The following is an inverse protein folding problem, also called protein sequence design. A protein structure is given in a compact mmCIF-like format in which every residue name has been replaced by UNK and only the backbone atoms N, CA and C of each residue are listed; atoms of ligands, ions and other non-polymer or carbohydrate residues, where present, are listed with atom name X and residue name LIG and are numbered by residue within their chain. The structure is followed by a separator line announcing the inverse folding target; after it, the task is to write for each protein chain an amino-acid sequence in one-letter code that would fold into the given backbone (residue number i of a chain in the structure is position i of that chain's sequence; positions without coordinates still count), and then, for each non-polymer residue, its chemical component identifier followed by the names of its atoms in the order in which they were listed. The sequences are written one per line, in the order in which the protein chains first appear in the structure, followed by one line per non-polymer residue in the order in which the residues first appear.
data_IF_937989225424
#
_entry.id   IF_937989225424
#
_cell.length_a   1.000
_cell.length_b   1.000
_cell.length_c   1.000
_cell.angle_alpha   90.00
_cell.angle_beta   90.00
_cell.angle_gamma   90.00
#
_symmetry.space_group_name_H-M   'P 1'
#
loop_
_entity.id
_entity.type
_entity.pdbx_description
1 polymer ?
#
# COMPACT_ATOMS: atom_id res chain seq x y z
N UNK A 1 0.70 25.82 17.97
CA UNK A 1 0.49 26.42 16.80
C UNK A 1 1.80 25.31 16.22
N UNK A 2 1.59 24.94 15.05
CA UNK A 2 2.14 23.89 14.47
C UNK A 2 2.75 25.18 13.09
N UNK A 3 3.92 25.38 13.45
CA UNK A 3 5.26 26.21 12.27
C UNK A 3 5.56 25.44 11.25
N UNK A 4 4.69 25.26 10.18
CA UNK A 4 4.58 25.00 8.84
C UNK A 4 5.53 25.67 8.35
N UNK A 5 7.26 25.47 8.37
CA UNK A 5 7.86 26.45 7.54
C UNK A 5 7.81 26.31 5.95
N UNK A 6 7.36 27.40 5.29
CA UNK A 6 7.20 27.62 3.92
C UNK A 6 8.14 28.17 2.76
N UNK A 7 8.38 27.61 1.77
CA UNK A 7 9.81 28.78 1.04
C UNK A 7 9.16 28.20 -0.38
N UNK A 8 9.84 29.55 -1.09
CA UNK A 8 9.39 28.95 -3.08
C UNK A 8 10.56 29.36 -3.80
N UNK A 9 11.85 28.42 -3.60
CA UNK A 9 13.71 28.70 -4.29
C UNK A 9 12.98 27.76 -5.13
N UNK A 10 13.78 28.75 -6.52
CA UNK A 10 13.63 28.06 -7.80
C UNK A 10 14.39 26.74 -7.51
N UNK A 11 14.46 25.67 -8.64
CA UNK A 11 15.39 24.50 -8.60
C UNK A 11 17.04 25.03 -8.60
N UNK A 12 16.70 26.14 -9.48
CA UNK A 12 18.19 26.26 -9.53
C UNK A 12 19.05 26.90 -8.04
N UNK A 13 17.94 28.20 -7.64
CA UNK A 13 18.64 28.63 -6.51
C UNK A 13 18.79 27.20 -4.76
N UNK A 14 17.75 25.93 -5.24
CA UNK A 14 18.30 25.24 -4.43
C UNK A 14 19.40 24.28 -5.12
N UNK A 15 19.63 23.77 -5.94
CA UNK A 15 20.85 23.39 -6.58
C UNK A 15 22.00 24.02 -6.44
N UNK A 16 21.78 25.07 -6.29
CA UNK A 16 23.38 26.21 -6.27
C UNK A 16 23.40 25.98 -4.60
N UNK A 17 22.61 26.43 -3.80
CA UNK A 17 22.79 26.43 -2.27
C UNK A 17 23.70 25.00 -1.65
N UNK A 18 22.89 23.76 -2.31
CA UNK A 18 23.00 22.52 -1.94
C UNK A 18 23.81 21.97 -2.86
N UNK A 19 24.83 22.93 -3.65
CA UNK A 19 26.35 22.37 -4.45
C UNK A 19 26.18 21.12 -4.91
N UNK A 20 24.72 20.91 -5.89
CA UNK A 20 24.02 19.38 -6.87
C UNK A 20 24.12 20.10 -8.53
N UNK A 21 23.93 19.56 -9.28
CA UNK A 21 22.64 19.62 -9.90
C UNK A 21 21.71 19.85 -10.11
N UNK A 22 20.86 20.73 -11.15
CA UNK A 22 19.40 21.27 -11.48
C UNK A 22 18.89 19.65 -11.05
N UNK A 23 19.21 18.71 -12.22
CA UNK A 23 18.26 17.51 -11.96
C UNK A 23 18.49 16.72 -10.94
N UNK A 24 19.73 16.98 -10.63
CA UNK A 24 19.59 15.95 -8.92
C UNK A 24 19.01 16.88 -7.81
N UNK A 25 19.05 18.23 -8.14
CA UNK A 25 17.80 18.66 -6.94
C UNK A 25 16.00 18.41 -7.23
N UNK A 26 15.88 18.30 -8.71
CA UNK A 26 14.66 17.64 -8.94
C UNK A 26 14.37 16.26 -8.20
N UNK A 27 15.24 15.65 -8.33
CA UNK A 27 15.23 14.51 -8.58
C UNK A 27 14.91 13.88 -6.58
N UNK A 28 15.61 15.05 -6.11
CA UNK A 28 15.57 14.67 -4.80
C UNK A 28 14.51 15.49 -4.43
N UNK A 29 13.42 16.33 -4.42
CA UNK A 29 12.80 16.61 -4.16
C UNK A 29 11.25 16.14 -4.70
N UNK A 30 11.59 15.58 -6.04
CA UNK A 30 10.28 14.20 -5.88
C UNK A 30 10.68 13.08 -4.91
N UNK A 31 11.40 12.74 -4.97
CA UNK A 31 12.13 11.90 -3.51
C UNK A 31 11.39 12.34 -2.42
N UNK A 32 11.65 13.78 -2.29
CA UNK A 32 11.20 14.08 -0.24
C UNK A 32 9.53 14.15 -0.85
N UNK A 33 9.03 14.60 -1.89
CA UNK A 33 7.93 14.61 -1.79
C UNK A 33 7.22 13.29 -1.55
N UNK A 34 7.55 12.09 -2.29
CA UNK A 34 7.72 10.91 -2.11
C UNK A 34 7.15 10.11 -0.91
N UNK A 35 8.38 10.62 -0.01
CA UNK A 35 8.46 10.68 1.78
C UNK A 35 7.89 11.36 2.57
N UNK A 36 7.00 12.01 1.68
CA UNK A 36 6.07 12.80 2.92
C UNK A 36 6.61 14.08 3.43
N UNK A 37 8.21 14.14 3.04
CA UNK A 37 8.81 14.80 3.95
C UNK A 37 8.63 16.55 3.33
N UNK A 38 7.90 16.96 2.25
CA UNK A 38 7.73 18.21 1.51
C UNK A 38 6.77 17.97 0.47
N UNK A 39 5.93 18.80 0.55
CA UNK A 39 4.65 19.65 -0.68
C UNK A 39 5.42 20.31 -1.45
N UNK A 40 4.92 20.33 -2.43
CA UNK A 40 4.87 21.22 -3.55
C UNK A 40 3.38 21.60 -4.20
N UNK A 41 3.31 23.11 -4.16
CA UNK A 41 2.12 23.48 -5.00
C UNK A 41 2.44 24.59 -6.06
N UNK A 42 2.36 24.72 -7.16
CA UNK A 42 2.34 25.49 -8.43
C UNK A 42 1.74 27.13 -7.74
N UNK A 43 2.74 28.45 -8.01
CA UNK A 43 2.56 29.63 -7.76
C UNK A 43 2.34 30.28 -9.27
N UNK A 44 1.34 31.01 -9.63
CA UNK A 44 1.24 32.04 -10.13
C UNK A 44 1.35 33.62 -9.94
N UNK A 45 2.17 34.19 -10.78
CA UNK A 45 2.03 35.47 -10.88
C UNK A 45 0.56 36.21 -10.74
N UNK A 46 0.71 37.89 -10.71
CA UNK A 46 -0.44 38.48 -11.03
C UNK A 46 -0.70 38.45 -12.42
N UNK A 47 0.00 38.02 -13.62
CA UNK A 47 -0.13 38.12 -14.67
C UNK A 47 -0.23 36.54 -15.00
N UNK A 48 -0.37 35.66 -14.62
CA UNK A 48 -0.57 34.50 -15.26
C UNK A 48 0.91 33.72 -15.37
N UNK A 49 1.56 34.11 -15.37
CA UNK A 49 3.12 34.09 -15.94
C UNK A 49 3.70 32.62 -14.68
N UNK A 50 4.20 31.32 -14.94
CA UNK A 50 4.39 30.47 -14.14
C UNK A 50 5.42 30.67 -12.79
N UNK A 51 5.26 30.87 -11.75
CA UNK A 51 6.26 31.22 -10.72
C UNK A 51 7.24 29.74 -10.34
N UNK A 52 8.58 30.11 -9.32
CA UNK A 52 8.79 28.99 -8.58
C UNK A 52 7.65 28.36 -8.05
N UNK A 53 7.86 27.22 -7.54
CA UNK A 53 7.07 26.33 -7.06
C UNK A 53 6.59 26.37 -5.48
N UNK A 54 5.53 26.82 -4.93
CA UNK A 54 5.56 26.69 -3.13
C UNK A 54 5.88 25.55 -2.82
N UNK A 55 6.95 25.34 -1.51
CA UNK A 55 7.26 24.36 -0.72
C UNK A 55 6.59 24.48 0.46
N UNK A 56 6.30 23.05 0.86
CA UNK A 56 5.69 23.40 2.57
C UNK A 56 6.76 21.96 3.52
N UNK A 57 7.63 22.47 4.26
CA UNK A 57 8.32 21.64 4.92
C UNK A 57 7.54 20.60 5.74
N UNK A 58 7.45 19.28 6.12
CA UNK A 58 6.49 18.49 6.77
C UNK A 58 7.50 18.07 7.91
N UNK A 59 7.18 18.67 9.25
CA UNK A 59 8.58 18.22 9.95
C UNK A 59 7.60 16.87 10.56
N UNK A 60 8.75 15.54 10.07
CA UNK A 60 8.06 14.38 10.87
C UNK A 60 7.55 14.85 12.59
N UNK A 61 6.55 14.28 12.97
CA UNK A 61 6.77 14.42 14.41
C UNK A 61 7.91 13.05 14.87
N UNK A 62 9.13 13.57 15.59
CA UNK A 62 9.55 12.48 16.03
C UNK A 62 8.79 12.40 17.19
N UNK A 63 8.00 11.04 17.47
CA UNK A 63 8.02 10.84 18.86
C UNK A 63 9.06 10.71 19.88
N UNK A 64 9.17 11.91 20.99
CA UNK A 64 9.58 11.31 22.06
C UNK A 64 9.30 10.68 23.09
N UNK A 65 10.30 9.18 22.67
CA UNK A 65 9.72 7.72 23.46
C UNK A 65 9.66 8.92 25.13
N UNK A 66 8.87 8.66 25.52
CA UNK A 66 7.66 9.48 26.75
C UNK A 66 8.47 7.42 27.10
N UNK A 67 9.17 7.41 27.39
CA UNK A 67 9.10 5.86 28.45
C UNK A 67 8.19 5.82 29.46
N UNK A 68 7.41 5.32 29.72
CA UNK A 68 6.79 5.30 31.38
C UNK A 68 7.40 4.60 32.47
N UNK A 69 8.11 5.30 33.28
CA UNK A 69 8.09 5.21 34.48
C UNK A 69 6.95 4.30 35.29
N UNK A 70 7.27 3.52 35.80
CA UNK A 70 6.67 2.50 36.64
C UNK A 70 6.07 3.56 37.81
N UNK A 71 4.61 3.55 38.46
CA UNK A 71 4.26 4.10 39.85
C UNK A 71 4.65 3.10 40.58
N UNK A 72 5.72 3.29 41.71
CA UNK A 72 5.62 3.14 43.04
C UNK A 72 5.00 3.41 43.75
N UNK A 73 4.07 2.45 44.40
CA UNK A 73 3.51 2.29 45.72
C UNK A 73 2.14 2.68 45.95
N UNK A 74 1.59 2.80 46.13
CA UNK A 74 0.16 3.39 46.74
C UNK A 74 0.10 3.49 47.92
N UNK A 75 0.15 4.59 48.51
CA UNK A 75 0.03 4.86 50.60
C UNK A 75 -1.49 4.98 51.20
N UNK A 76 -1.52 5.02 52.47
CA UNK A 76 -2.43 4.12 53.09
C UNK A 76 -3.57 4.74 53.45
N UNK A 77 -4.87 4.48 53.37
CA UNK A 77 -5.99 4.57 53.33
C UNK A 77 -6.58 5.50 54.90
N UNK A 78 -7.27 6.38 54.77
CA UNK A 78 -8.09 7.13 56.24
C UNK A 78 -9.51 7.52 55.80
N UNK A 79 -10.47 6.77 55.89
CA UNK A 79 -11.25 7.06 56.01
C UNK A 79 -12.20 8.61 56.49
N UNK A 80 -12.60 9.43 56.02
CA UNK A 80 -13.93 10.21 56.08
C UNK A 80 -14.95 10.50 55.51
N UNK A 81 -16.17 10.39 55.29
CA UNK A 81 -17.53 10.77 54.61
C UNK A 81 -17.72 11.82 54.63
N UNK A 82 -18.30 12.56 53.18
CA UNK A 82 -19.52 13.09 52.75
C UNK A 82 -19.25 13.39 51.16
N UNK A 83 -20.66 13.32 50.73
CA UNK A 83 -21.11 12.88 49.00
C UNK A 83 -21.40 14.60 48.91
N UNK A 84 -20.76 14.73 47.77
CA UNK A 84 -21.36 15.56 46.43
C UNK A 84 -20.52 15.95 45.61
N UNK A 85 -21.32 16.00 44.39
CA UNK A 85 -20.75 16.02 42.87
C UNK A 85 -19.39 16.79 42.33
N UNK A 86 -18.41 15.96 41.87
CA UNK A 86 -17.91 16.47 40.24
C UNK A 86 -16.44 16.07 40.64
N UNK A 87 -16.55 14.70 39.40
CA UNK A 87 -15.78 14.57 38.62
C UNK A 87 -15.80 13.79 37.16
N UNK A 88 -15.56 14.05 36.39
CA UNK A 88 -15.53 13.51 34.90
C UNK A 88 -15.07 12.56 34.94
N UNK A 89 -15.28 11.63 33.60
CA UNK A 89 -14.59 10.48 32.92
C UNK A 89 -13.34 11.13 31.96
N UNK A 90 -11.79 10.84 32.16
CA UNK A 90 -11.43 11.47 31.07
C UNK A 90 -11.64 11.19 29.72
N UNK A 91 -11.65 12.30 28.79
CA UNK A 91 -12.01 12.67 27.25
C UNK A 91 -10.80 11.22 27.13
N UNK A 92 -10.40 10.58 26.62
CA UNK A 92 -9.85 9.52 25.69
C UNK A 92 -9.18 10.10 24.77
N UNK A 93 -7.89 9.38 24.47
CA UNK A 93 -6.97 10.89 23.63
C UNK A 93 -7.56 10.83 21.96
N UNK A 94 -7.57 11.71 21.93
CA UNK A 94 -7.82 12.31 20.60
C UNK A 94 -6.84 12.20 19.45
N UNK A 95 -6.26 11.28 18.47
CA UNK A 95 -5.76 10.59 17.87
C UNK A 95 -5.31 12.00 16.58
N UNK A 96 -4.11 11.81 16.44
CA UNK A 96 -3.79 13.07 15.56
C UNK A 96 -4.23 13.07 14.46
N UNK A 97 -4.53 13.53 13.77
CA UNK A 97 -5.12 13.57 12.29
C UNK A 97 -4.47 13.58 11.12
N UNK A 98 -2.84 13.56 11.58
CA UNK A 98 -1.80 13.56 10.55
C UNK A 98 -1.24 12.22 10.70
N UNK A 99 -0.89 11.36 11.27
CA UNK A 99 -0.95 10.00 11.74
C UNK A 99 -2.45 9.09 10.75
N UNK A 100 -3.37 9.43 11.15
CA UNK A 100 -4.41 8.57 10.40
C UNK A 100 -4.47 9.09 9.16
N UNK A 101 -3.82 9.89 8.17
CA UNK A 101 -4.01 10.13 7.28
C UNK A 101 -3.14 9.90 6.11
N UNK A 102 -1.66 9.83 7.02
CA UNK A 102 -0.84 8.86 5.93
C UNK A 102 -1.29 7.46 6.35
N UNK A 103 -1.53 6.72 7.08
CA UNK A 103 -1.90 5.56 7.38
C UNK A 103 -2.84 5.32 6.56
N UNK A 104 -3.91 5.81 6.04
CA UNK A 104 -5.06 5.82 5.19
C UNK A 104 -4.92 5.75 3.77
N UNK A 105 -3.44 6.65 3.45
CA UNK A 105 -3.06 6.48 2.18
C UNK A 105 -1.91 5.73 1.87
N UNK A 106 -1.31 4.95 3.03
CA UNK A 106 -0.79 3.33 2.83
C UNK A 106 -1.39 2.59 2.57
N UNK A 107 -2.33 1.92 2.86
CA UNK A 107 -3.48 1.38 2.78
C UNK A 107 -4.31 1.32 1.84
N UNK A 108 -4.51 2.66 0.94
CA UNK A 108 -4.85 3.23 -0.26
C UNK A 108 -4.20 2.05 -1.16
N UNK A 109 -2.85 2.59 -1.29
CA UNK A 109 -2.28 2.61 -2.12
C UNK A 109 -1.23 0.99 -2.08
N UNK A 110 -1.36 0.08 -0.94
CA UNK A 110 -1.07 -1.14 -0.99
C UNK A 110 -1.83 -1.81 -1.85
N UNK A 111 -3.43 -2.05 -1.12
CA UNK A 111 -4.40 -2.50 -1.62
C UNK A 111 -5.18 -2.25 -2.89
N UNK A 112 -4.61 -0.98 -3.33
CA UNK A 112 -4.84 -0.65 -5.14
C UNK A 112 -4.15 -1.49 -5.90
N UNK A 113 -2.55 -1.42 -5.12
CA UNK A 113 -2.05 -2.04 -6.06
C UNK A 113 -1.95 -3.23 -6.28
N UNK A 114 -2.39 -4.07 -5.27
CA UNK A 114 -3.16 -5.43 -5.36
C UNK A 114 -4.53 -6.10 -5.93
N UNK A 115 -4.97 -5.31 -6.09
CA UNK A 115 -6.40 -5.04 -6.52
C UNK A 115 -6.51 -4.82 -7.92
N UNK A 116 -5.25 -4.02 -8.67
CA UNK A 116 -4.93 -3.72 -9.86
C UNK A 116 -4.13 -5.19 -10.21
N UNK A 117 -3.07 -5.79 -10.00
CA UNK A 117 -2.71 -6.58 -10.16
C UNK A 117 -3.27 -8.30 -10.30
N UNK A 118 -3.98 -8.37 -9.33
CA UNK A 118 -4.62 -9.70 -9.10
C UNK A 118 -5.98 -9.79 -9.27
N UNK A 119 -6.19 -8.63 -10.29
CA UNK A 119 -7.76 -8.48 -10.61
C UNK A 119 -9.11 -8.90 -9.52
N UNK A 120 -8.46 -8.09 -8.60
CA UNK A 120 -9.39 -8.62 -7.09
C UNK A 120 -10.01 -7.07 -6.86
N UNK A 121 -10.72 -7.22 -5.41
CA UNK A 121 -11.98 -6.76 -4.58
C UNK A 121 -11.80 -6.26 -3.26
N UNK A 122 -10.47 -6.40 -3.02
CA UNK A 122 -9.97 -6.24 -1.38
C UNK A 122 -10.39 -4.41 -1.06
N UNK A 123 -11.24 -4.53 -0.10
CA UNK A 123 -11.71 -3.22 0.78
C UNK A 123 -10.24 -2.85 1.36
N UNK A 124 -9.24 -1.62 1.20
CA UNK A 124 -8.72 -0.62 1.73
C UNK A 124 -9.17 -0.76 3.72
N UNK A 125 -10.75 -0.41 3.72
CA UNK A 125 -10.76 -0.42 4.70
C UNK A 125 -11.26 -1.05 6.29
N UNK A 126 -10.79 -2.83 5.58
CA UNK A 126 -11.10 -3.76 6.14
C UNK A 126 -10.16 -4.13 7.36
N UNK A 127 -10.56 -4.13 8.21
CA UNK A 127 -9.51 -4.35 9.82
C UNK A 127 -8.03 -5.60 9.57
N UNK A 128 -8.61 -6.61 8.93
CA UNK A 128 -8.00 -7.54 8.98
C UNK A 128 -6.83 -7.66 7.83
N UNK A 129 -6.89 -6.36 6.74
CA UNK A 129 -5.68 -6.40 5.87
C UNK A 129 -4.93 -4.80 6.65
N UNK A 130 -5.67 -4.26 7.22
CA UNK A 130 -5.32 -3.24 7.72
C UNK A 130 -3.62 -3.32 9.00
N UNK A 131 -4.46 -4.43 9.92
CA UNK A 131 -3.59 -4.95 10.84
C UNK A 131 -2.63 -6.08 10.42
N UNK A 132 -2.36 -6.15 8.91
CA UNK A 132 -1.61 -7.52 8.12
C UNK A 132 -0.75 -6.15 7.88
N UNK A 133 -0.83 -4.63 7.19
CA UNK A 133 -0.01 -4.13 6.74
C UNK A 133 0.64 -3.21 7.88
N UNK A 134 0.07 -2.58 8.95
CA UNK A 134 0.62 -2.02 9.75
C UNK A 134 2.03 -3.24 11.14
N UNK A 135 1.39 -4.36 11.25
CA UNK A 135 2.48 -4.97 11.74
C UNK A 135 4.01 -4.91 10.64
N UNK A 136 3.80 -5.22 9.36
CA UNK A 136 5.30 -5.26 8.49
C UNK A 136 5.57 -3.73 8.70
N UNK A 137 4.48 -2.64 8.53
CA UNK A 137 5.10 -1.76 8.84
C UNK A 137 6.13 -1.02 10.18
N UNK A 138 5.54 -1.99 10.85
CA UNK A 138 6.13 -1.53 12.14
C UNK A 138 7.44 -2.51 12.42
N UNK A 139 7.47 -3.81 11.52
CA UNK A 139 8.81 -4.56 11.67
C UNK A 139 9.43 -3.92 10.96
N UNK A 140 9.13 -2.67 10.00
CA UNK A 140 10.55 -1.59 9.07
C UNK A 140 10.26 -2.14 7.63
N UNK A 141 9.31 -2.84 6.99
CA UNK A 141 8.94 -2.17 5.76
C UNK A 141 8.54 -1.37 5.54
N UNK A 142 9.03 -1.02 4.01
CA UNK A 142 8.28 -0.54 3.30
C UNK A 142 7.32 -0.35 2.33
N UNK A 143 6.22 0.28 2.07
CA UNK A 143 5.44 0.15 1.05
C UNK A 143 5.71 -0.28 -0.39
N UNK A 144 7.02 0.25 -0.82
CA UNK A 144 7.27 -0.78 -2.06
C UNK A 144 8.26 -2.00 -1.74
N UNK A 145 8.23 -2.25 -0.42
CA UNK A 145 8.45 -4.12 -0.35
C UNK A 145 7.18 -4.58 -0.16
N UNK A 146 5.94 -4.07 -0.46
CA UNK A 146 4.70 -4.78 -0.42
C UNK A 146 4.48 -4.78 -1.56
N UNK A 147 4.51 -3.54 -2.40
CA UNK A 147 4.65 -3.93 -3.63
C UNK A 147 5.20 -5.18 -4.37
N UNK A 148 6.52 -4.86 -4.39
CA UNK A 148 7.17 -5.66 -4.53
C UNK A 148 7.00 -7.43 -4.60
N UNK A 149 6.63 -7.51 -3.35
CA UNK A 149 5.93 -8.74 -2.97
C UNK A 149 4.34 -8.97 -3.68
N UNK A 150 3.65 -8.05 -3.97
CA UNK A 150 2.58 -8.83 -4.58
C UNK A 150 2.89 -8.88 -6.29
N UNK A 151 3.90 -7.62 -6.61
CA UNK A 151 4.17 -8.00 -7.95
C UNK A 151 4.87 -9.89 -8.65
N UNK A 152 6.01 -10.08 -7.54
CA UNK A 152 6.65 -11.65 -7.39
C UNK A 152 5.47 -12.25 -7.41
N UNK A 153 4.19 -12.26 -6.42
CA UNK A 153 3.64 -13.26 -6.47
C UNK A 153 2.59 -13.26 -7.44
N UNK A 154 2.18 -11.93 -8.01
CA UNK A 154 1.00 -12.06 -9.38
C UNK A 154 1.67 -12.75 -10.33
N UNK A 155 3.09 -12.35 -10.77
CA UNK A 155 3.89 -12.92 -11.47
C UNK A 155 4.09 -14.43 -11.60
N UNK A 156 4.38 -14.85 -10.63
CA UNK A 156 3.86 -16.74 -10.09
C UNK A 156 2.66 -16.98 -9.78
N UNK A 157 1.79 -16.86 -9.40
CA UNK A 157 0.22 -17.52 -9.41
C UNK A 157 -0.67 -16.98 -10.11
N UNK A 158 -0.28 -15.80 -10.70
CA UNK A 158 -1.86 -15.44 -11.35
C UNK A 158 -2.56 -16.24 -12.53
N UNK A 159 -1.37 -16.64 -13.35
CA UNK A 159 -1.76 -17.85 -14.13
C UNK A 159 -2.02 -19.25 -13.58
N UNK A 160 -1.55 -19.51 -12.66
CA UNK A 160 -1.50 -20.74 -11.92
C UNK A 160 -3.17 -21.06 -11.61
N UNK A 161 -4.09 -21.90 -11.91
CA UNK A 161 -5.54 -21.85 -11.61
C UNK A 161 -5.68 -22.38 -10.05
N UNK A 162 -4.30 -23.19 -9.48
CA UNK A 162 -4.72 -23.70 -8.15
C UNK A 162 -3.82 -22.59 -7.34
N UNK A 163 -2.74 -22.22 -7.37
CA UNK A 163 -2.32 -20.54 -7.01
C UNK A 163 -2.71 -19.37 -6.99
N UNK A 164 -4.07 -18.98 -8.09
CA UNK A 164 -3.99 -17.50 -7.76
C UNK A 164 -4.77 -17.32 -7.20
N UNK A 165 -6.03 -18.17 -6.03
CA UNK A 165 -6.41 -18.19 -4.99
C UNK A 165 -5.66 -17.58 -3.84
N UNK A 166 -4.67 -17.59 -3.90
CA UNK A 166 -3.79 -17.35 -2.60
C UNK A 166 -3.35 -15.83 -2.83
N UNK A 167 -3.92 -15.26 -3.96
CA UNK A 167 -3.49 -13.66 -3.88
C UNK A 167 -4.12 -12.69 -2.83
N UNK A 168 -4.30 -13.07 -2.00
CA UNK A 168 -4.89 -12.33 -1.26
C UNK A 168 -4.20 -11.67 0.74
N UNK A 169 -4.65 -10.71 1.05
CA UNK A 169 -3.80 -9.88 2.22
C UNK A 169 -3.35 -11.40 2.84
N UNK A 170 -4.00 -11.76 3.59
CA UNK A 170 -3.80 -12.44 4.62
C UNK A 170 -2.72 -13.65 4.17
N UNK A 171 -2.49 -13.90 3.28
CA UNK A 171 -1.16 -14.81 2.56
C UNK A 171 -0.12 -14.42 2.46
N UNK A 172 -0.17 -13.17 1.26
CA UNK A 172 0.83 -12.32 1.14
C UNK A 172 1.40 -11.33 1.84
N UNK A 173 0.70 -10.99 2.95
CA UNK A 173 1.29 -10.46 4.32
C UNK A 173 1.56 -11.36 5.52
N UNK A 174 1.42 -12.63 5.32
CA UNK A 174 2.11 -13.15 6.32
C UNK A 174 3.49 -13.43 7.15
N UNK A 175 3.54 -13.36 8.39
CA UNK A 175 4.71 -12.71 8.78
C UNK A 175 5.80 -13.65 8.76
N UNK A 176 5.23 -14.99 8.33
CA UNK A 176 6.63 -16.09 8.23
C UNK A 176 6.73 -16.33 7.13
N UNK A 177 6.43 -15.33 5.89
CA UNK A 177 6.17 -15.83 4.21
C UNK A 177 6.76 -14.32 4.03
N UNK A 178 6.35 -12.76 4.32
CA UNK A 178 6.31 -11.63 3.62
C UNK A 178 8.45 -11.51 3.27
N UNK A 179 9.33 -11.87 3.91
CA UNK A 179 10.50 -11.76 3.42
C UNK A 179 10.65 -12.45 2.47
N UNK A 180 10.63 -13.92 2.54
CA UNK A 180 10.81 -15.12 1.71
C UNK A 180 10.45 -14.28 0.31
N UNK A 181 9.02 -13.54 -0.11
CA UNK A 181 8.19 -13.35 -1.12
C UNK A 181 8.74 -12.05 -1.99
N UNK A 182 9.43 -10.89 -0.69
CA UNK A 182 10.21 -9.64 -0.86
C UNK A 182 11.74 -10.88 -2.19
N UNK A 183 11.94 -11.37 -1.34
CA UNK A 183 13.53 -11.93 -2.32
C UNK A 183 13.56 -12.91 -3.00
N UNK A 184 11.99 -13.16 -3.61
CA UNK A 184 11.70 -14.22 -4.53
C UNK A 184 12.61 -13.94 -5.86
N UNK A 185 13.08 -14.76 -6.61
CA UNK A 185 13.76 -14.44 -8.12
C UNK A 185 12.74 -14.40 -8.55
N UNK A 186 12.57 -13.48 -10.08
CA UNK A 186 11.36 -13.45 -11.34
C UNK A 186 11.84 -14.76 -12.01
N UNK A 187 10.65 -16.06 -12.16
CA UNK A 187 10.74 -16.57 -12.21
C UNK A 187 11.37 -16.41 -14.14
N UNK A 188 11.87 -16.52 -14.60
CA UNK A 188 12.90 -16.54 -15.69
C UNK A 188 11.50 -17.81 -16.54
N UNK A 189 10.61 -17.40 -17.18
CA UNK A 189 10.09 -18.59 -17.98
C UNK A 189 11.07 -18.92 -19.44
N UNK A 190 11.96 -19.81 -19.52
CA UNK A 190 12.60 -20.00 -20.54
C UNK A 190 11.55 -20.14 -21.63
N UNK A 191 11.99 -18.96 -22.78
CA UNK A 191 11.41 -18.28 -23.96
C UNK A 191 11.09 -19.77 -24.59
N UNK A 192 10.05 -20.85 -25.13
CA UNK A 192 10.19 -21.36 -25.56
C UNK A 192 9.07 -22.97 -25.19
N UNK A 193 7.69 -22.11 -24.44
CA UNK A 193 6.74 -22.83 -24.70
C UNK A 193 5.39 -22.25 -25.79
N UNK A 194 4.89 -22.74 -26.42
CA UNK A 194 3.84 -21.65 -27.55
C UNK A 194 2.13 -21.20 -26.64
N UNK A 195 2.34 -20.24 -26.33
CA UNK A 195 0.82 -19.78 -26.38
C UNK A 195 -0.34 -20.91 -26.31
N UNK A 196 -0.71 -21.60 -25.87
CA UNK A 196 -1.79 -22.74 -25.78
C UNK A 196 -3.10 -21.61 -25.88
N UNK A 197 -3.06 -20.44 -26.16
CA UNK A 197 -4.21 -19.78 -26.70
C UNK A 197 -4.53 -19.53 -28.26
N UNK A 198 -4.23 -20.53 -28.85
CA UNK A 198 -4.76 -20.77 -30.51
C UNK A 198 -4.84 -22.33 -30.55
N UNK A 199 -6.17 -22.51 -30.26
CA UNK A 199 -6.55 -24.19 -30.56
C UNK A 199 -7.91 -24.72 -30.58
N UNK A 200 -9.04 -23.48 -30.04
CA UNK A 200 -9.81 -23.55 -30.16
C UNK A 200 -11.06 -23.04 -31.32
N UNK A 201 -10.01 -23.17 -32.93
CA UNK A 201 -10.74 -22.05 -34.09
C UNK A 201 -10.13 -22.87 -35.14
N UNK A 202 -10.11 -24.39 -34.90
CA UNK A 202 -10.40 -25.42 -36.12
C UNK A 202 -11.01 -26.85 -36.69
N UNK A 203 -12.08 -26.50 -35.85
CA UNK A 203 -12.83 -27.96 -35.91
C UNK A 203 -14.12 -27.89 -36.37
N UNK A 204 -14.87 -26.95 -37.51
CA UNK A 204 -15.77 -27.04 -38.65
C UNK A 204 -15.17 -28.15 -38.99
N UNK A 205 -16.64 -28.77 -39.57
CA UNK A 205 -16.85 -29.80 -40.62
C UNK A 205 -16.31 -31.14 -40.12
N UNK A 206 -17.03 -31.60 -39.31
CA UNK A 206 -17.43 -32.91 -39.16
C UNK A 206 -18.36 -33.24 -39.79
N UNK A 207 -18.35 -33.63 -40.95
CA UNK A 207 -19.15 -34.40 -41.78
C UNK A 207 -20.23 -35.51 -40.92
N UNK A 208 -21.53 -35.81 -40.13
CA UNK A 208 -21.67 -36.79 -39.49
C UNK A 208 -22.50 -37.40 -41.37
N UNK A 209 -21.86 -38.35 -41.80
CA UNK A 209 -22.72 -39.60 -42.35
C UNK A 209 -23.62 -40.32 -41.74
N UNK A 210 -24.85 -38.73 -42.10
CA UNK A 210 -26.53 -39.87 -41.33
C UNK A 210 -26.76 -41.35 -41.98
N UNK A 211 -25.99 -42.49 -41.52
CA UNK A 211 -26.30 -43.91 -42.53
C UNK A 211 -27.89 -44.05 -42.13
N UNK A 212 -28.68 -43.85 -42.90
CA UNK A 212 -29.77 -44.28 -43.24
C UNK A 212 -29.64 -46.12 -42.04
N UNK A 213 -30.50 -45.89 -41.41
CA UNK A 213 -31.14 -47.23 -40.21
C UNK A 213 -32.61 -47.95 -40.87
N UNK A 214 -32.37 -48.77 -41.63
CA UNK A 214 -33.09 -49.68 -42.21
C UNK A 214 -33.92 -50.18 -41.37
N UNK A 215 -35.22 -50.10 -42.03
CA UNK A 215 -36.29 -50.17 -40.52
C UNK A 215 -36.77 -51.75 -40.44
N UNK A 216 -35.75 -52.97 -41.37
CA UNK A 216 -36.08 -53.91 -41.49
C UNK A 216 -35.70 -55.36 -40.41
N UNK A 217 -34.50 -54.56 -38.88
CA UNK A 217 -34.07 -54.79 -38.37
C UNK A 217 -34.08 -54.84 -37.03
N UNK A 218 -35.41 -55.00 -36.70
CA UNK A 218 -36.35 -54.63 -35.51
C UNK A 218 -36.63 -56.05 -34.76
N UNK A 219 -35.81 -57.23 -33.81
CA UNK A 219 -36.79 -58.52 -33.26
C UNK A 219 -37.94 -57.87 -32.82
N UNK A 220 -39.23 -58.72 -32.64
CA UNK A 220 -40.54 -59.12 -32.67
C UNK A 220 -40.35 -59.21 -31.24
#
# INVERSE_FOLDING_TARGET
MSNNKTSFPSFGTIASKVKCSRRKAINVIDSLIFKDYLIKQKRSDKLGNSDSNLYILKQPNIIKEQVPSAPCAPPPVNDVHQPSAHDAPPLVHKVHPINTNIINTNYKDIVGFLNINAEAKFKETSQSTKTLIDARLKEGFTIEDFKTVILNKCRSWKNDPNMAKYLRPSTLFAASKFEGYLNEKPIQRKAGEPDVAQTLSRSGEHDIEIREIDIDDLPF
#
